data_IF_363435731276
#
_entry.id   IF_363435731276
#
_cell.length_a   1.000
_cell.length_b   1.000
_cell.length_c   1.000
_cell.angle_alpha   90.00
_cell.angle_beta   90.00
_cell.angle_gamma   90.00
#
_symmetry.space_group_name_H-M   'P 1'
#
loop_
_entity.id
_entity.type
_entity.pdbx_description
1 polymer ?
#
# COMPACT_ATOMS: atom_id res chain seq x y z
N UNK A 1 3.11 -3.31 -13.67
CA UNK A 1 2.58 -3.89 -12.74
C UNK A 1 2.63 -5.27 -13.02
N UNK A 2 3.37 -5.50 -11.99
CA UNK A 2 3.04 -7.34 -11.75
C UNK A 2 1.87 -7.77 -11.50
N UNK A 3 1.85 -8.97 -11.91
CA UNK A 3 0.81 -10.05 -11.87
C UNK A 3 0.29 -9.69 -10.59
N UNK A 4 0.96 -9.77 -9.98
CA UNK A 4 0.53 -9.83 -8.40
C UNK A 4 -0.21 -8.83 -7.94
N UNK A 5 0.74 -8.15 -8.11
CA UNK A 5 -0.12 -6.67 -7.73
C UNK A 5 -1.50 -6.18 -8.67
N UNK A 6 -1.71 -6.33 -10.00
CA UNK A 6 -2.67 -6.67 -10.35
C UNK A 6 -4.15 -7.62 -9.89
N UNK A 7 -3.66 -8.59 -9.25
CA UNK A 7 -4.66 -9.51 -8.20
C UNK A 7 -4.86 -8.95 -6.77
N UNK A 8 -3.77 -8.31 -6.70
CA UNK A 8 -3.75 -8.04 -5.18
C UNK A 8 -4.85 -6.30 -5.20
N UNK A 9 -4.78 -5.96 -5.68
CA UNK A 9 -5.60 -4.71 -6.34
C UNK A 9 -6.95 -5.19 -6.65
N UNK A 10 -7.00 -6.05 -7.42
CA UNK A 10 -8.80 -6.76 -7.91
C UNK A 10 -8.72 -6.92 -6.59
N UNK A 11 -8.42 -7.66 -5.39
CA UNK A 11 -9.33 -8.06 -4.34
C UNK A 11 -9.39 -7.03 -3.45
N UNK A 12 -8.62 -6.08 -3.34
CA UNK A 12 -8.91 -4.72 -2.27
C UNK A 12 -10.18 -3.95 -3.50
N UNK A 13 -10.37 -3.64 -4.80
CA UNK A 13 -11.55 -3.31 -5.06
C UNK A 13 -12.82 -3.96 -4.56
N UNK A 14 -12.81 -5.36 -4.66
CA UNK A 14 -13.69 -6.04 -4.90
C UNK A 14 -14.07 -6.80 -3.25
N UNK A 15 -13.18 -6.24 -2.39
CA UNK A 15 -13.17 -6.45 -1.12
C UNK A 15 -13.21 -7.98 -0.31
N UNK A 16 -12.17 -8.83 -1.11
CA UNK A 16 -12.13 -9.98 -0.16
C UNK A 16 -10.95 -10.62 0.09
N UNK A 17 -10.97 -11.32 0.40
CA UNK A 17 -9.69 -12.03 0.90
C UNK A 17 -9.23 -12.90 -0.24
N UNK A 18 -8.18 -12.69 -0.58
CA UNK A 18 -6.83 -13.11 -0.97
C UNK A 18 -5.51 -13.18 -0.54
N UNK A 19 -4.96 -14.61 -1.26
CA UNK A 19 -3.51 -14.42 -1.43
C UNK A 19 -2.90 -15.28 -2.09
N UNK A 20 -1.61 -14.72 -2.29
CA UNK A 20 -0.43 -15.59 -3.54
C UNK A 20 1.12 -15.40 -2.80
N UNK A 21 1.87 -16.29 -2.93
CA UNK A 21 3.02 -15.65 -2.87
C UNK A 21 3.67 -15.43 -1.15
N UNK A 22 4.15 -14.04 -1.74
CA UNK A 22 4.55 -13.07 -0.14
C UNK A 22 3.18 -12.37 0.01
N UNK A 23 2.22 -12.53 -0.66
CA UNK A 23 1.55 -11.11 -0.52
C UNK A 23 -0.27 -11.46 0.00
N UNK A 24 -0.96 -11.08 1.02
CA UNK A 24 -1.72 -10.96 0.85
C UNK A 24 -3.22 -9.89 1.43
N UNK A 25 -4.51 -9.63 0.81
CA UNK A 25 -4.99 -8.95 1.55
C UNK A 25 -6.36 -9.95 2.44
N UNK A 26 -6.58 -8.92 3.30
CA UNK A 26 -7.62 -9.11 4.58
C UNK A 26 -8.66 -8.22 4.19
N UNK A 27 -9.79 -8.70 4.07
CA UNK A 27 -11.14 -7.69 3.99
C UNK A 27 -11.84 -7.86 5.62
N UNK A 28 -11.52 -6.56 5.88
CA UNK A 28 -12.47 -6.22 7.23
C UNK A 28 -13.45 -5.94 7.02
N UNK A 29 -14.61 -6.53 7.36
CA UNK A 29 -16.48 -5.98 6.84
C UNK A 29 -17.05 -5.05 7.78
N UNK A 30 -16.48 -5.42 9.22
CA UNK A 30 -17.10 -4.42 10.39
C UNK A 30 -16.19 -2.88 10.16
N UNK A 31 -15.03 -2.62 10.03
CA UNK A 31 -14.62 -1.43 9.18
C UNK A 31 -14.60 -1.35 8.27
N UNK A 32 -15.09 -2.25 7.33
CA UNK A 32 -15.13 -1.61 5.97
C UNK A 32 -13.55 -1.02 5.21
N UNK A 33 -12.48 -2.10 5.68
CA UNK A 33 -11.22 -1.92 5.56
C UNK A 33 -10.65 -2.86 5.02
N UNK A 34 -9.64 -2.95 3.75
CA UNK A 34 -8.98 -3.89 3.08
C UNK A 34 -7.73 -3.47 3.97
N UNK A 35 -7.02 -5.05 4.21
CA UNK A 35 -5.37 -4.85 4.98
C UNK A 35 -4.51 -5.68 3.99
N UNK A 36 -3.88 -5.53 3.90
CA UNK A 36 -2.37 -5.94 2.82
C UNK A 36 -1.28 -5.98 3.58
N UNK A 37 -0.92 -7.50 3.18
CA UNK A 37 0.36 -7.84 4.10
C UNK A 37 1.35 -8.35 2.97
N UNK A 38 2.35 -8.04 3.36
CA UNK A 38 3.67 -9.02 2.59
C UNK A 38 4.54 -9.12 3.73
N UNK A 39 4.96 -10.94 3.71
CA UNK A 39 5.70 -11.72 4.24
C UNK A 39 5.31 -11.88 5.70
N UNK A 40 3.67 -12.04 5.78
CA UNK A 40 2.50 -11.57 6.98
C UNK A 40 2.81 -10.41 8.20
N UNK A 41 3.59 -9.16 7.38
CA UNK A 41 3.59 -7.74 7.96
C UNK A 41 2.76 -7.09 7.06
N UNK A 42 1.94 -6.13 8.12
CA UNK A 42 1.46 -4.82 7.71
C UNK A 42 1.74 -3.89 6.75
N UNK A 43 1.48 -3.57 5.38
CA UNK A 43 1.85 -2.61 4.88
C UNK A 43 1.00 -1.34 4.57
N UNK A 44 -0.04 -2.42 4.30
CA UNK A 44 -1.17 -0.97 4.12
C UNK A 44 -2.86 -1.44 4.74
N UNK A 45 -3.38 -0.22 4.79
CA UNK A 45 -5.24 -0.33 5.23
C UNK A 45 -5.61 0.56 4.50
N UNK A 46 -6.27 0.30 3.85
CA UNK A 46 -7.44 0.72 2.63
C UNK A 46 -8.52 1.04 3.25
N UNK A 47 -9.21 2.11 3.33
CA UNK A 47 -10.07 2.45 3.77
C UNK A 47 -11.42 3.32 2.77
N UNK A 48 -12.38 3.83 2.61
CA UNK A 48 -13.62 4.42 1.81
C UNK A 48 -12.73 5.53 0.82
N UNK A 49 -12.14 6.48 1.84
CA UNK A 49 -11.49 7.80 1.52
C UNK A 49 -10.46 7.84 2.29
N UNK A 50 -9.63 6.90 2.82
CA UNK A 50 -8.03 7.39 3.03
C UNK A 50 -7.21 6.01 3.13
N UNK A 51 -6.04 5.76 2.68
CA UNK A 51 -4.90 4.71 2.58
C UNK A 51 -3.76 5.26 4.15
N UNK A 52 -3.76 4.77 4.27
CA UNK A 52 -2.15 4.12 5.32
C UNK A 52 -1.40 3.36 4.75
N UNK A 53 -0.22 3.55 4.95
CA UNK A 53 0.42 2.80 4.78
C UNK A 53 2.51 2.62 5.52
N UNK A 54 2.46 1.03 5.82
CA UNK A 54 3.84 0.78 6.42
C UNK A 54 4.76 0.05 5.72
N UNK A 55 6.33 0.23 6.30
CA UNK A 55 6.54 -0.43 5.66
C UNK A 55 7.40 -2.01 6.13
N UNK A 56 6.08 -2.49 7.22
CA UNK A 56 6.01 -3.59 7.47
C UNK A 56 7.13 -4.46 8.20
N UNK A 57 8.50 -3.17 9.10
CA UNK A 57 9.41 -3.36 9.90
C UNK A 57 10.55 -3.40 8.89
N UNK A 58 10.03 -3.25 7.12
CA UNK A 58 11.82 -3.75 6.53
C UNK A 58 11.34 -2.70 5.26
N UNK A 59 11.99 -1.80 5.02
CA UNK A 59 12.16 -0.88 3.87
C UNK A 59 12.87 -1.78 2.84
N UNK A 60 12.17 -2.32 1.77
CA UNK A 60 12.66 -3.29 0.72
C UNK A 60 12.11 -2.46 -0.70
N UNK A 61 12.53 -3.00 -2.00
CA UNK A 61 12.12 -2.90 -3.46
C UNK A 61 10.96 -3.30 -3.31
N UNK A 62 10.60 -4.72 -2.65
CA UNK A 62 9.42 -5.40 -2.65
C UNK A 62 8.31 -4.40 -2.02
N UNK A 63 8.00 -4.31 -1.09
CA UNK A 63 7.28 -3.42 -0.48
C UNK A 63 6.85 -1.93 -1.44
N UNK A 64 8.17 -1.34 -1.74
CA UNK A 64 8.19 0.06 -2.25
C UNK A 64 6.96 -0.26 -3.64
N UNK A 65 7.18 -1.37 -4.21
CA UNK A 65 6.69 -2.03 -5.28
C UNK A 65 5.08 -2.06 -5.07
N UNK A 66 4.74 -2.46 -4.15
CA UNK A 66 3.15 -2.84 -3.55
C UNK A 66 2.93 -1.84 -3.05
N UNK A 67 3.49 -1.11 -2.59
CA UNK A 67 2.68 0.02 -2.01
C UNK A 67 2.28 1.32 -3.17
N UNK A 68 3.64 1.08 -4.20
CA UNK A 68 3.23 2.01 -5.25
C UNK A 68 1.84 1.35 -6.39
N UNK A 69 1.93 -0.10 -6.66
CA UNK A 69 0.46 -0.47 -7.18
C UNK A 69 -0.58 0.10 -6.38
N UNK A 70 -0.68 0.01 -5.45
CA UNK A 70 -1.81 0.23 -4.47
C UNK A 70 -2.10 1.92 -4.42
N UNK A 71 -1.20 2.53 -4.48
CA UNK A 71 -1.44 4.29 -4.35
C UNK A 71 -1.76 4.41 -5.95
N UNK A 72 -1.05 3.92 -7.07
CA UNK A 72 -1.56 3.85 -8.40
C UNK A 72 -2.98 3.95 -8.75
N UNK A 73 -3.60 2.80 -8.06
CA UNK A 73 -4.79 2.13 -8.55
C UNK A 73 -5.57 2.69 -7.13
N UNK A 74 -5.59 3.16 -6.10
CA UNK A 74 -6.25 3.82 -5.00
C UNK A 74 -6.44 4.89 -4.50
N UNK A 75 -4.78 5.34 -4.46
CA UNK A 75 -4.57 6.54 -4.51
C UNK A 75 -5.25 7.86 -4.99
N UNK A 76 -4.41 9.25 -4.58
CA UNK A 76 -4.91 10.11 -5.65
C UNK A 76 -3.70 10.32 -6.72
N UNK A 77 -4.05 11.13 -8.01
CA UNK A 77 -2.84 11.11 -8.75
C UNK A 77 -1.88 11.74 -8.34
N UNK A 78 -0.69 11.40 -8.39
CA UNK A 78 0.84 11.69 -8.30
C UNK A 78 1.74 11.15 -6.81
N UNK A 79 0.72 10.15 -5.98
CA UNK A 79 0.82 9.73 -4.54
C UNK A 79 2.04 8.48 -5.30
N UNK A 80 2.63 8.13 -4.78
CA UNK A 80 4.10 6.94 -5.04
C UNK A 80 5.08 6.95 -3.56
N UNK A 81 5.49 6.10 -3.21
CA UNK A 81 6.44 5.99 -2.51
C UNK A 81 8.06 6.11 -3.21
N UNK A 82 8.85 6.92 -2.62
CA UNK A 82 10.29 7.09 -3.35
C UNK A 82 11.67 7.02 -3.19
N UNK A 83 12.62 6.36 -2.81
CA UNK A 83 13.94 6.31 -1.87
C UNK A 83 14.90 7.29 -2.59
N UNK A 84 14.99 8.50 -2.34
CA UNK A 84 16.62 9.54 -2.08
C UNK A 84 17.33 9.96 -0.93
N UNK A 85 18.52 9.38 -1.55
CA UNK A 85 19.82 9.19 -0.41
C UNK A 85 19.01 8.15 1.16
N UNK A 86 19.16 7.17 0.39
CA UNK A 86 18.74 5.65 1.20
C UNK A 86 17.45 5.99 1.89
N UNK A 87 16.88 7.34 1.74
CA UNK A 87 15.57 7.17 2.59
C UNK A 87 14.50 7.62 1.55
N UNK A 88 13.10 6.91 2.38
CA UNK A 88 11.78 6.60 1.62
C UNK A 88 11.10 8.11 2.07
N UNK A 89 10.35 8.60 1.13
CA UNK A 89 9.54 9.42 0.54
C UNK A 89 8.12 9.11 0.07
N UNK A 90 7.17 10.38 0.78
CA UNK A 90 5.92 10.39 -0.22
C UNK A 90 5.85 11.14 -0.93
N UNK A 91 5.72 11.24 -2.33
CA UNK A 91 5.24 12.31 -3.41
C UNK A 91 3.42 12.50 -3.02
N UNK A 92 3.14 13.64 -2.68
CA UNK A 92 2.18 14.37 -2.67
C UNK A 92 1.46 15.37 -3.90
N UNK A 93 0.50 16.16 -4.09
CA UNK A 93 0.14 17.30 -4.45
C UNK A 93 0.82 18.00 -3.28
N UNK A 94 1.60 18.89 -4.37
CA UNK A 94 2.12 20.52 -3.40
C UNK A 94 3.48 19.88 -2.94
N UNK A 95 4.78 18.49 -3.36
CA UNK A 95 5.15 18.21 -3.29
C UNK A 95 5.59 16.85 -2.85
N UNK A 96 6.90 16.73 -1.83
CA UNK A 96 7.09 15.42 -1.38
C UNK A 96 7.90 15.15 0.09
N UNK A 97 6.99 14.72 1.33
CA UNK A 97 7.53 14.31 2.61
C UNK A 97 8.23 13.01 2.86
N UNK A 98 9.00 13.35 4.39
CA UNK A 98 9.70 11.96 4.41
C UNK A 98 8.45 10.79 4.97
N UNK A 99 8.17 9.64 4.81
CA UNK A 99 7.67 8.46 4.49
C UNK A 99 8.10 8.17 6.27
N UNK A 100 7.07 7.66 6.74
CA UNK A 100 7.50 7.48 8.32
C UNK A 100 6.03 5.97 8.03
N UNK A 101 5.91 4.98 8.89
CA UNK A 101 5.62 3.81 8.79
C UNK A 101 4.17 4.08 9.42
N UNK A 102 2.76 4.00 9.25
CA UNK A 102 1.80 4.00 10.02
C UNK A 102 1.38 5.55 9.18
N UNK A 103 1.99 5.91 8.57
CA UNK A 103 1.33 7.08 8.01
C UNK A 103 0.16 7.27 6.90
N UNK A 104 -0.84 8.16 7.09
CA UNK A 104 -2.43 8.23 6.58
C UNK A 104 -2.11 8.73 5.41
N UNK A 105 -2.69 8.69 4.04
CA UNK A 105 -3.05 9.69 2.96
C UNK A 105 -4.14 9.60 2.43
N UNK A 106 -4.58 11.19 2.98
CA UNK A 106 -5.94 11.46 2.57
C UNK A 106 -7.19 11.41 4.08
#
# INVERSE_FOLDING_TARGET
MRKIERQMNAAITNAKDWCSGNTQVCWDGAAQVAEVFLHGNLIAKIGSCWIQIFDGGWQSNTTKSRLNAILSEHGLPGECVFQKNFNWFVSQEGGAVPFFSGMRLN
#
